data_IF_899650508617
#
_entry.id   IF_899650508617
#
_cell.length_a   1.000
_cell.length_b   1.000
_cell.length_c   1.000
_cell.angle_alpha   90.00
_cell.angle_beta   90.00
_cell.angle_gamma   90.00
#
_symmetry.space_group_name_H-M   'P 1'
#
loop_
_entity.id
_entity.type
_entity.pdbx_description
1 polymer ?
#
# COMPACT_ATOMS: atom_id res chain seq x y z
N UNK A 1 -15.15 12.55 17.35
CA UNK A 1 -16.37 12.26 17.44
C UNK A 1 -17.08 11.49 16.66
N UNK A 2 -17.51 10.15 16.45
CA UNK A 2 -17.85 9.36 15.79
C UNK A 2 -18.54 10.01 14.84
N UNK A 3 -18.87 9.73 13.74
CA UNK A 3 -20.08 10.34 12.59
C UNK A 3 -20.43 8.78 12.07
N UNK A 4 -21.88 8.90 12.17
CA UNK A 4 -22.70 8.21 10.92
C UNK A 4 -22.79 8.79 9.68
N UNK A 5 -22.50 8.77 8.58
CA UNK A 5 -22.94 9.00 7.01
C UNK A 5 -23.44 7.90 6.63
N UNK A 6 -25.27 8.57 6.20
CA UNK A 6 -26.35 8.17 6.39
C UNK A 6 -26.62 7.89 4.39
N UNK A 7 -25.89 8.65 3.48
CA UNK A 7 -25.85 8.54 2.21
C UNK A 7 -25.17 7.03 1.57
N UNK A 8 -26.14 6.41 0.40
CA UNK A 8 -25.34 5.50 -0.06
C UNK A 8 -23.90 5.58 -0.45
N UNK A 9 -23.29 4.84 -0.37
CA UNK A 9 -21.47 3.87 -0.21
C UNK A 9 -21.91 2.98 -0.80
N UNK A 10 -20.76 2.65 -2.27
CA UNK A 10 -20.31 1.60 -2.30
C UNK A 10 -18.95 0.46 -2.49
N UNK A 11 -19.45 -0.43 -2.78
CA UNK A 11 -18.41 -1.75 -2.46
C UNK A 11 -18.00 -1.95 -3.99
N UNK A 12 -16.67 -2.95 -4.00
CA UNK A 12 -16.71 -2.95 -5.77
C UNK A 12 -17.45 -3.80 -6.72
N UNK A 13 -18.48 -4.68 -5.78
CA UNK A 13 -19.56 -5.43 -6.50
C UNK A 13 -20.80 -4.70 -6.44
N UNK A 14 -20.42 -3.36 -6.10
CA UNK A 14 -22.07 -2.35 -6.33
C UNK A 14 -21.48 -2.03 -7.74
N UNK A 15 -20.61 -2.06 -9.12
CA UNK A 15 -20.48 -1.34 -9.37
C UNK A 15 -19.96 -2.39 -11.04
N UNK A 16 -19.93 -1.90 -12.14
CA UNK A 16 -18.93 -2.21 -13.54
C UNK A 16 -18.68 -1.09 -14.38
N UNK A 17 -17.20 -1.48 -14.79
CA UNK A 17 -16.77 -0.92 -15.81
C UNK A 17 -17.28 -0.88 -17.86
N UNK A 18 -17.99 0.53 -17.51
CA UNK A 18 -18.86 0.51 -19.00
C UNK A 18 -17.15 0.73 -19.96
N UNK A 19 -17.53 -0.58 -21.05
CA UNK A 19 -17.29 -0.56 -22.29
C UNK A 19 -16.70 0.65 -22.88
N UNK A 20 -15.73 0.93 -23.73
CA UNK A 20 -15.51 2.04 -24.17
C UNK A 20 -14.81 1.92 -25.70
N UNK A 21 -14.88 2.56 -27.07
CA UNK A 21 -14.42 2.39 -28.08
C UNK A 21 -12.69 2.12 -28.49
N UNK A 22 -12.41 1.34 -28.89
CA UNK A 22 -10.65 0.97 -28.54
C UNK A 22 -10.18 1.43 -30.11
N UNK A 23 -8.77 1.39 -29.69
CA UNK A 23 -8.05 1.25 -31.03
C UNK A 23 -6.94 -0.25 -31.19
N UNK A 24 -7.16 -1.11 -29.44
CA UNK A 24 -6.49 -2.06 -29.44
C UNK A 24 -6.66 -2.85 -30.23
N UNK A 25 -5.87 -3.80 -30.73
CA UNK A 25 -6.56 -5.13 -31.40
C UNK A 25 -6.39 -6.22 -30.30
N UNK A 26 -5.12 -6.15 -29.12
CA UNK A 26 -4.90 -7.66 -28.59
C UNK A 26 -4.47 -6.94 -27.19
N UNK A 27 -4.79 -7.53 -25.89
CA UNK A 27 -4.45 -7.21 -24.76
C UNK A 27 -3.10 -7.25 -24.56
N UNK A 28 -2.22 -8.04 -25.69
CA UNK A 28 -0.83 -8.10 -25.54
C UNK A 28 -0.71 -6.77 -25.84
N UNK A 29 -1.31 -5.61 -26.35
CA UNK A 29 -0.79 -4.19 -26.46
C UNK A 29 -0.98 -3.33 -25.31
N UNK A 30 -1.27 -3.58 -23.70
CA UNK A 30 -1.54 -3.06 -23.00
C UNK A 30 -0.05 -3.08 -21.80
N UNK A 31 0.17 -1.99 -21.49
CA UNK A 31 1.08 -1.40 -20.90
C UNK A 31 0.53 -1.25 -18.75
N UNK A 32 1.28 -2.03 -18.56
CA UNK A 32 0.58 -2.41 -16.93
C UNK A 32 1.77 -1.28 -16.00
N UNK A 33 3.02 -1.02 -16.47
CA UNK A 33 3.98 -0.40 -15.80
C UNK A 33 3.26 1.18 -16.13
N UNK A 34 3.85 1.43 -14.27
CA UNK A 34 3.58 3.17 -14.49
C UNK A 34 4.67 3.78 -13.96
N UNK A 35 4.81 4.74 -14.16
CA UNK A 35 5.95 6.02 -13.57
C UNK A 35 5.07 6.93 -12.49
N UNK A 36 5.33 6.50 -11.18
CA UNK A 36 5.33 7.50 -10.44
C UNK A 36 6.52 8.56 -9.51
N UNK A 37 5.93 9.73 -10.09
CA UNK A 37 6.84 10.64 -8.85
C UNK A 37 6.09 10.43 -6.88
N UNK A 38 7.17 10.01 -6.42
CA UNK A 38 6.67 10.52 -5.43
C UNK A 38 6.73 12.08 -4.84
N UNK A 39 5.65 12.31 -3.93
CA UNK A 39 5.47 13.93 -3.56
C UNK A 39 6.61 14.34 -2.41
N UNK A 40 6.82 13.83 -1.89
CA UNK A 40 7.43 14.34 -0.66
C UNK A 40 8.75 13.38 -0.91
N UNK A 41 9.18 12.38 -0.96
CA UNK A 41 10.76 11.89 -1.43
C UNK A 41 11.28 12.22 -2.23
N UNK A 42 10.39 12.51 -3.39
CA UNK A 42 10.78 13.04 -5.03
C UNK A 42 11.26 11.89 -5.80
N UNK A 43 11.30 10.91 -4.98
CA UNK A 43 12.05 9.38 -5.55
C UNK A 43 10.77 9.08 -6.84
N UNK A 44 11.39 8.69 -7.91
CA UNK A 44 10.57 8.06 -9.10
C UNK A 44 11.06 6.74 -8.90
N UNK A 45 9.67 5.86 -9.04
CA UNK A 45 9.58 4.21 -9.18
C UNK A 45 8.86 4.21 -10.70
N UNK A 46 9.03 3.08 -11.00
CA UNK A 46 8.46 2.42 -12.12
C UNK A 46 8.16 0.74 -12.32
N UNK A 47 7.00 0.37 -12.21
CA UNK A 47 6.64 -1.05 -12.10
C UNK A 47 5.25 -1.57 -12.76
N UNK A 48 4.90 -2.28 -12.44
CA UNK A 48 3.30 -2.43 -12.18
C UNK A 48 2.91 -2.58 -10.76
N UNK A 49 1.68 -1.06 -10.48
CA UNK A 49 1.08 -0.85 -9.20
C UNK A 49 0.37 -1.68 -8.68
N UNK A 50 0.67 -2.80 -8.06
CA UNK A 50 0.24 -3.68 -7.89
C UNK A 50 1.07 -4.04 -6.38
N UNK A 51 0.49 -3.83 -4.96
CA UNK A 51 1.05 -4.32 -3.91
C UNK A 51 0.79 -5.82 -3.14
N UNK A 52 1.94 -6.30 -2.82
CA UNK A 52 1.64 -7.62 -1.95
C UNK A 52 1.19 -7.07 -0.01
N UNK A 53 0.22 -7.26 0.21
CA UNK A 53 0.16 -6.99 1.50
C UNK A 53 1.21 -7.38 2.67
N UNK A 54 1.34 -6.47 3.28
CA UNK A 54 2.38 -6.84 4.73
C UNK A 54 1.97 -8.13 5.92
N UNK A 55 1.04 -9.05 5.48
CA UNK A 55 1.08 -10.50 5.90
C UNK A 55 2.06 -11.17 6.72
N UNK A 56 2.23 -12.02 7.24
CA UNK A 56 3.10 -12.68 7.81
C UNK A 56 3.22 -14.11 6.69
N UNK A 57 2.04 -14.35 5.90
CA UNK A 57 1.61 -15.63 5.19
C UNK A 57 1.61 -14.80 3.86
N UNK A 58 2.15 -13.92 2.94
CA UNK A 58 1.92 -13.22 1.90
C UNK A 58 3.37 -12.08 2.27
N UNK A 59 3.48 -11.36 2.59
CA UNK A 59 4.73 -10.34 2.78
C UNK A 59 6.09 -11.15 2.86
N UNK A 60 6.18 -12.16 1.96
CA UNK A 60 7.85 -12.85 2.58
C UNK A 60 8.32 -12.95 1.46
N UNK A 61 9.68 -13.71 1.82
CA UNK A 61 10.91 -12.93 1.06
C UNK A 61 10.64 -14.23 -0.49
N UNK A 62 9.81 -15.40 -0.53
CA UNK A 62 9.81 -15.58 -1.20
C UNK A 62 8.63 -15.24 -2.70
N UNK A 63 7.62 -14.61 -1.84
CA UNK A 63 6.58 -13.70 -2.58
C UNK A 63 7.51 -12.58 -3.39
N UNK A 64 8.29 -11.97 -2.44
CA UNK A 64 9.17 -10.69 -3.33
C UNK A 64 10.15 -11.43 -4.23
N UNK A 65 10.76 -12.57 -4.33
CA UNK A 65 11.26 -13.46 -5.52
C UNK A 65 10.22 -13.66 -6.55
N UNK A 66 9.46 -13.79 -6.00
CA UNK A 66 8.73 -14.63 -7.22
C UNK A 66 7.77 -13.62 -7.81
N UNK A 67 7.65 -12.27 -7.46
CA UNK A 67 7.21 -11.09 -8.11
C UNK A 67 7.97 -10.08 -8.54
N UNK A 68 9.09 -10.46 -8.26
CA UNK A 68 10.38 -9.10 -8.51
C UNK A 68 10.51 -9.12 -10.70
N UNK A 69 10.21 -10.23 -11.38
CA UNK A 69 10.23 -10.21 -12.70
C UNK A 69 8.82 -9.73 -13.15
N UNK A 70 8.13 -9.18 -12.69
CA UNK A 70 6.38 -8.78 -12.41
C UNK A 70 6.80 -7.59 -12.51
N UNK A 71 7.96 -6.76 -11.75
CA UNK A 71 7.90 -5.61 -11.52
C UNK A 71 6.58 -5.14 -10.17
N UNK A 72 6.14 -6.23 -9.53
CA UNK A 72 4.79 -5.87 -8.39
C UNK A 72 5.95 -5.04 -7.14
N UNK A 73 4.84 -5.09 -6.22
CA UNK A 73 5.93 -4.17 -4.80
C UNK A 73 5.32 -5.21 -3.85
N UNK A 74 6.47 -6.23 -3.05
CA UNK A 74 5.98 -6.73 -2.24
C UNK A 74 6.47 -5.81 -0.75
N UNK A 75 5.25 -5.61 0.28
CA UNK A 75 4.94 -4.65 1.56
C UNK A 75 5.66 -6.12 2.14
N UNK A 76 7.09 -6.24 2.93
CA UNK A 76 7.01 -7.47 3.72
C UNK A 76 6.66 -7.03 4.93
N UNK A 77 6.08 -8.43 6.02
CA UNK A 77 5.95 -8.15 6.98
C UNK A 77 7.46 -7.82 8.17
N UNK A 78 6.81 -6.99 8.78
CA UNK A 78 7.35 -6.59 10.01
C UNK A 78 7.92 -7.55 10.95
N UNK A 79 7.73 -9.28 10.74
CA UNK A 79 8.24 -9.81 11.68
C UNK A 79 9.79 -10.57 11.61
N UNK A 80 10.59 -10.13 10.28
CA UNK A 80 12.08 -10.83 10.36
C UNK A 80 12.40 -10.21 11.35
N UNK A 81 13.77 -10.28 11.45
CA UNK A 81 15.00 -9.78 12.23
C UNK A 81 15.85 -8.94 11.06
N UNK A 82 16.73 -7.70 11.47
CA UNK A 82 17.58 -7.13 10.67
C UNK A 82 18.46 -8.53 10.30
N UNK A 83 19.08 -9.63 10.43
CA UNK A 83 20.18 -10.82 9.96
C UNK A 83 18.97 -11.34 8.92
N UNK A 84 17.92 -11.07 9.54
CA UNK A 84 17.53 -12.02 7.99
C UNK A 84 16.92 -11.15 6.88
N UNK A 85 16.97 -9.86 7.05
CA UNK A 85 16.57 -9.15 6.14
C UNK A 85 17.83 -9.14 5.36
N UNK A 86 19.05 -8.70 5.79
CA UNK A 86 20.44 -8.66 5.58
C UNK A 86 20.70 -10.12 4.61
N UNK A 87 20.67 -11.29 5.70
CA UNK A 87 20.75 -12.36 4.44
C UNK A 87 19.77 -12.31 3.40
N UNK A 88 18.51 -12.09 3.65
CA UNK A 88 18.15 -11.92 2.23
C UNK A 88 18.44 -11.29 1.24
N UNK A 89 19.10 -10.35 1.40
CA UNK A 89 19.63 -9.69 0.72
C UNK A 89 21.02 -9.80 -0.05
N UNK A 90 21.50 -10.48 0.20
CA UNK A 90 22.65 -11.63 -0.05
C UNK A 90 22.30 -12.68 -0.81
N UNK A 91 21.31 -13.20 -0.68
CA UNK A 91 21.05 -13.93 -1.15
C UNK A 91 20.77 -13.69 -2.90
N UNK A 92 20.49 -12.43 -2.83
CA UNK A 92 19.26 -11.77 -3.80
C UNK A 92 20.29 -11.06 -4.85
N UNK A 93 21.48 -11.01 -3.76
CA UNK A 93 22.74 -10.17 -4.54
C UNK A 93 23.06 -10.95 -5.99
N UNK A 94 22.83 -9.73 -6.80
CA UNK A 94 23.36 -10.24 -8.45
C UNK A 94 22.24 -11.14 -9.26
N UNK A 95 20.85 -11.00 -8.59
CA UNK A 95 19.72 -11.45 -9.22
C UNK A 95 19.38 -10.67 -10.28
N UNK A 96 18.91 -11.26 -11.48
CA UNK A 96 18.58 -10.71 -12.73
C UNK A 96 17.40 -9.23 -12.73
N UNK A 97 16.48 -9.61 -11.80
CA UNK A 97 15.79 -8.95 -11.28
C UNK A 97 15.74 -8.11 -10.03
N UNK A 98 15.99 -6.53 -9.82
CA UNK A 98 16.06 -6.24 -8.69
C UNK A 98 14.97 -6.11 -7.60
N UNK A 99 15.24 -7.39 -6.52
CA UNK A 99 14.41 -7.69 -5.73
C UNK A 99 14.18 -6.74 -4.86
N UNK A 100 15.43 -5.92 -4.17
CA UNK A 100 15.21 -5.11 -3.23
C UNK A 100 15.17 -3.78 -3.25
N UNK A 101 14.73 -3.30 -4.51
CA UNK A 101 14.19 -2.06 -5.14
C UNK A 101 12.84 -2.47 -5.23
N UNK A 102 11.86 -3.44 -4.92
CA UNK A 102 10.88 -3.26 -5.22
C UNK A 102 10.21 -3.87 -3.92
N UNK A 103 10.91 -3.91 -2.57
CA UNK A 103 10.11 -4.23 -1.23
C UNK A 103 10.21 -3.21 -0.50
N UNK A 104 9.25 -3.06 -0.06
CA UNK A 104 8.78 -2.31 1.12
C UNK A 104 9.32 -2.38 2.76
N UNK A 105 9.98 -1.59 3.20
CA UNK A 105 9.92 -2.31 5.41
C UNK A 105 8.89 -1.94 5.14
N UNK A 106 8.27 -2.91 6.35
CA UNK A 106 7.05 -2.16 7.65
C UNK A 106 6.97 -2.14 8.49
N UNK A 107 6.65 -1.19 8.99
CA UNK A 107 7.00 -1.40 10.49
C UNK A 107 5.12 -0.24 11.13
N UNK A 108 5.31 -1.02 12.48
CA UNK A 108 4.22 -0.27 13.10
C UNK A 108 4.97 1.19 13.74
N UNK A 109 4.55 1.48 15.05
CA UNK A 109 4.68 3.05 15.35
C UNK A 109 5.27 2.88 17.15
N UNK A 110 5.83 1.87 17.29
CA UNK A 110 6.78 1.65 18.54
C UNK A 110 8.58 1.78 18.38
N UNK A 111 8.97 2.03 19.38
CA UNK A 111 10.18 2.25 19.18
C UNK A 111 11.11 0.64 18.72
N UNK A 112 10.88 0.05 19.27
CA UNK A 112 11.08 -0.93 19.03
C UNK A 112 11.67 -1.01 17.30
N UNK A 113 10.11 -1.10 16.55
CA UNK A 113 10.05 -1.34 15.47
C UNK A 113 10.40 -0.17 14.26
N UNK A 114 10.34 0.74 14.82
CA UNK A 114 11.26 2.14 14.65
C UNK A 114 13.20 2.10 14.05
N UNK A 115 13.24 1.20 15.72
CA UNK A 115 15.47 1.11 15.79
C UNK A 115 15.62 0.17 14.40
N UNK A 116 14.49 -1.11 14.65
CA UNK A 116 14.80 -2.04 13.74
C UNK A 116 14.64 -1.75 12.55
N UNK A 117 13.91 -0.79 12.07
CA UNK A 117 13.68 -0.18 10.49
C UNK A 117 14.82 0.25 10.14
N UNK A 118 15.43 1.39 11.61
CA UNK A 118 16.90 2.26 11.38
C UNK A 118 17.97 1.32 10.36
N UNK A 119 18.16 0.30 11.63
CA UNK A 119 19.01 -0.47 11.01
C UNK A 119 18.75 -1.40 10.29
N UNK A 120 17.47 -1.69 9.43
CA UNK A 120 17.48 -2.51 7.94
C UNK A 120 17.92 -1.70 7.54
N UNK A 121 17.51 -0.62 6.88
CA UNK A 121 18.15 0.65 6.04
C UNK A 121 19.23 1.11 6.01
N UNK A 122 20.17 1.30 7.06
CA UNK A 122 21.66 1.50 7.26
C UNK A 122 22.11 0.47 6.66
N UNK A 123 21.90 -1.48 7.04
CA UNK A 123 22.21 -2.44 5.91
C UNK A 123 22.02 -2.61 4.68
N UNK A 124 20.92 -2.19 4.19
CA UNK A 124 20.13 -2.59 3.12
C UNK A 124 20.01 -1.21 2.07
N UNK A 125 21.19 -0.29 1.98
CA UNK A 125 20.74 1.02 1.02
C UNK A 125 20.03 0.65 -0.06
N UNK A 126 19.88 -0.11 -0.44
CA UNK A 126 18.96 -0.99 -1.62
C UNK A 126 17.63 -0.61 -1.48
N UNK A 127 17.02 -0.40 -0.02
CA UNK A 127 15.52 -0.59 0.08
C UNK A 127 14.81 1.06 -0.20
N UNK A 128 14.20 1.29 -0.76
CA UNK A 128 13.64 2.82 -1.33
C UNK A 128 12.31 3.07 -0.69
N UNK A 129 11.85 1.90 -0.14
CA UNK A 129 10.46 2.10 0.98
C UNK A 129 9.93 1.79 1.56
N UNK A 130 9.28 2.57 2.66
CA UNK A 130 8.45 1.91 4.15
C UNK A 130 7.21 2.07 3.82
N UNK A 131 6.54 1.25 4.55
CA UNK A 131 5.14 0.69 4.76
C UNK A 131 4.52 0.77 6.61
N UNK A 132 4.45 2.08 7.00
CA UNK A 132 4.15 2.74 8.13
C UNK A 132 2.68 1.56 8.08
N UNK A 133 1.91 1.08 8.96
CA UNK A 133 0.89 0.17 8.74
C UNK A 133 0.47 -0.29 10.36
N UNK A 134 -0.79 0.81 10.59
CA UNK A 134 -1.57 0.66 11.75
C UNK A 134 -3.11 0.36 11.91
N UNK A 135 -3.51 -0.27 12.29
CA UNK A 135 -5.19 -0.75 12.80
C UNK A 135 -5.90 1.09 12.43
N UNK A 136 -5.65 1.98 13.09
CA UNK A 136 -6.29 3.17 13.29
C UNK A 136 -5.55 4.10 13.10
N UNK A 137 -4.99 5.07 11.70
CA UNK A 137 -4.67 5.78 10.77
C UNK A 137 -4.75 7.26 11.38
N UNK A 138 -6.03 7.80 12.24
CA UNK A 138 -6.40 9.08 12.42
C UNK A 138 -6.08 9.34 13.79
N UNK A 139 -4.56 8.68 14.45
CA UNK A 139 -4.65 9.06 15.82
C UNK A 139 -3.35 10.27 15.76
N UNK A 140 -3.68 11.19 16.44
CA UNK A 140 -1.77 12.19 16.12
C UNK A 140 -1.06 11.41 16.55
N UNK A 141 -0.88 10.46 17.27
CA UNK A 141 0.95 9.68 17.45
C UNK A 141 0.97 8.75 16.26
N UNK A 142 0.13 8.27 15.43
CA UNK A 142 0.26 7.84 13.98
C UNK A 142 1.03 9.30 13.37
N UNK A 143 0.61 10.25 13.08
CA UNK A 143 0.53 11.31 12.30
C UNK A 143 2.11 12.03 12.64
N UNK A 144 2.52 11.81 14.34
CA UNK A 144 4.00 12.33 14.91
C UNK A 144 4.77 11.14 14.36
N UNK A 145 4.31 9.72 14.20
CA UNK A 145 5.40 8.84 13.75
C UNK A 145 5.53 8.81 12.10
N UNK A 146 4.79 9.40 11.52
CA UNK A 146 5.21 9.43 10.09
C UNK A 146 5.81 10.60 9.84
N UNK A 147 6.00 12.13 10.44
CA UNK A 147 6.91 13.23 11.11
C UNK A 147 8.06 12.38 11.39
N UNK A 148 8.24 11.61 12.19
CA UNK A 148 9.65 11.21 12.62
C UNK A 148 10.45 10.41 11.58
N UNK A 149 9.87 9.38 10.89
CA UNK A 149 10.35 8.41 9.46
C UNK A 149 11.00 9.43 8.80
N UNK A 150 9.44 10.65 7.97
CA UNK A 150 10.31 11.28 6.85
C UNK A 150 11.61 12.46 7.11
N UNK A 151 11.25 12.77 8.65
CA UNK A 151 12.79 13.46 8.99
C UNK A 151 13.86 12.57 8.96
N UNK A 152 14.02 11.11 9.35
CA UNK A 152 14.55 9.97 9.88
C UNK A 152 15.01 9.41 8.08
N UNK A 153 14.21 9.39 7.25
CA UNK A 153 14.39 9.08 5.97
C UNK A 153 14.07 9.62 4.41
N UNK A 154 14.49 10.82 4.24
CA UNK A 154 13.94 12.01 3.62
C UNK A 154 13.52 11.46 2.02
N UNK A 155 14.49 10.67 2.04
CA UNK A 155 14.71 10.10 -0.07
C UNK A 155 14.17 8.84 0.26
N UNK A 156 13.11 8.14 0.93
CA UNK A 156 13.09 6.88 0.88
C UNK A 156 10.93 7.41 0.93
N UNK A 157 10.69 6.56 -0.39
CA UNK A 157 9.37 6.43 -0.07
C UNK A 157 8.43 5.52 1.02
N UNK A 158 7.33 6.91 1.53
CA UNK A 158 6.87 6.43 2.30
C UNK A 158 5.12 6.12 2.32
N UNK A 159 4.81 4.85 2.12
CA UNK A 159 3.74 4.43 2.69
C UNK A 159 2.70 4.12 3.92
N UNK A 160 2.22 4.95 3.94
CA UNK A 160 1.00 4.87 5.23
C UNK A 160 -0.21 4.74 5.71
N UNK A 161 -1.18 4.14 6.52
CA UNK A 161 -1.98 4.00 6.71
C UNK A 161 -2.48 2.80 7.74
N UNK A 162 -3.67 2.64 7.99
CA UNK A 162 -5.12 2.90 7.31
C UNK A 162 -5.81 4.03 7.54
N UNK A 163 -6.71 4.77 6.98
CA UNK A 163 -7.59 5.66 6.48
C UNK A 163 -8.61 5.66 5.28
N UNK A 164 -9.76 6.27 5.64
CA UNK A 164 -10.63 5.69 4.44
C UNK A 164 -11.32 7.27 4.10
N UNK A 165 -10.43 8.33 5.04
CA UNK A 165 -11.08 9.82 4.30
C UNK A 165 -10.34 10.65 3.76
N UNK A 166 -10.93 11.49 3.00
CA UNK A 166 -10.14 13.18 2.59
C UNK A 166 -9.26 13.84 3.39
N UNK A 167 -9.97 13.76 4.30
CA UNK A 167 -9.04 15.11 5.29
C UNK A 167 -7.65 14.19 6.14
N UNK A 168 -7.84 13.09 6.43
CA UNK A 168 -7.02 12.02 6.65
C UNK A 168 -5.85 11.98 5.76
N UNK A 169 -5.85 11.40 4.74
CA UNK A 169 -5.28 11.52 3.74
C UNK A 169 -4.45 12.74 3.21
N UNK A 170 -5.25 14.09 3.24
CA UNK A 170 -4.08 15.18 3.34
C UNK A 170 -3.70 15.52 4.43
N UNK A 171 -3.94 15.04 5.81
CA UNK A 171 -2.92 15.47 6.89
C UNK A 171 -1.53 14.26 6.79
N UNK A 172 -1.65 13.17 6.46
CA UNK A 172 -0.75 12.74 6.25
C UNK A 172 0.39 12.70 5.00
N UNK A 173 0.05 13.09 4.09
CA UNK A 173 0.40 13.90 2.74
C UNK A 173 1.39 14.56 3.15
N UNK A 174 0.57 15.98 3.90
CA UNK A 174 1.14 17.27 4.43
C UNK A 174 2.31 16.92 5.53
N UNK A 175 1.97 16.06 6.14
CA UNK A 175 3.03 15.64 6.95
C UNK A 175 4.31 15.12 6.71
N UNK A 176 4.13 13.75 5.81
CA UNK A 176 5.34 13.55 4.68
C UNK A 176 5.03 12.19 4.69
N UNK A 177 3.44 11.55 4.66
CA UNK A 177 3.81 10.36 3.64
C UNK A 177 3.93 10.49 2.24
N UNK A 178 4.19 9.86 1.11
CA UNK A 178 4.32 9.72 -0.24
C UNK A 178 2.72 9.02 -0.51
N UNK A 179 2.39 7.75 -0.45
CA UNK A 179 1.35 7.33 -0.55
C UNK A 179 0.20 6.69 0.46
N UNK A 180 -1.10 6.66 1.02
CA UNK A 180 -1.72 6.48 1.43
C UNK A 180 -2.18 5.36 1.66
N UNK A 181 -2.25 4.42 2.46
CA UNK A 181 -3.20 3.28 2.45
C UNK A 181 -4.46 3.09 2.75
N UNK A 182 -5.23 3.04 2.18
CA UNK A 182 -7.28 3.32 2.18
C UNK A 182 -7.52 1.97 2.35
N UNK A 183 -8.68 2.24 3.94
CA UNK A 183 -9.62 0.74 3.88
C UNK A 183 -8.71 0.03 5.37
N UNK A 184 -10.55 0.31 6.34
CA UNK A 184 -10.76 0.19 7.62
C UNK A 184 -12.02 -0.96 6.84
N UNK A 185 -11.17 -1.87 7.69
CA UNK A 185 -12.53 -3.40 7.91
C UNK A 185 -12.91 -4.19 6.39
N UNK A 186 -12.42 -3.94 4.88
CA UNK A 186 -13.03 -4.57 3.69
C UNK A 186 -11.94 -6.19 4.06
N UNK A 187 -10.85 -6.34 4.97
CA UNK A 187 -9.85 -7.18 4.24
C UNK A 187 -10.76 -8.46 4.21
N UNK A 188 -10.24 -9.59 4.16
CA UNK A 188 -11.19 -10.53 3.69
C UNK A 188 -11.25 -11.42 5.00
N UNK A 189 -10.19 -11.62 5.83
CA UNK A 189 -10.45 -11.99 6.89
C UNK A 189 -10.35 -11.09 8.25
N UNK A 190 -10.91 -9.63 7.86
CA UNK A 190 -10.89 -8.63 8.72
C UNK A 190 -12.56 -8.54 9.41
N UNK A 191 -12.10 -8.67 10.85
CA UNK A 191 -13.37 -8.83 11.27
C UNK A 191 -13.83 -7.09 12.41
N UNK A 192 -12.87 -6.30 11.66
CA UNK A 192 -12.92 -4.63 12.49
C UNK A 192 -14.42 -4.22 12.51
N UNK A 193 -15.48 -4.58 11.23
CA UNK A 193 -16.78 -3.87 10.64
C UNK A 193 -17.44 -4.59 11.79
N UNK A 194 -17.89 -6.27 11.88
CA UNK A 194 -18.51 -7.16 12.53
C UNK A 194 -17.62 -6.44 14.42
N UNK A 195 -16.60 -6.61 14.63
CA UNK A 195 -16.46 -6.41 15.94
C UNK A 195 -16.44 -4.87 16.78
N UNK A 196 -16.68 -3.86 16.02
CA UNK A 196 -16.57 -2.51 16.76
C UNK A 196 -17.36 -1.75 15.85
N UNK A 197 -17.87 -2.06 14.55
CA UNK A 197 -19.01 -1.27 13.81
C UNK A 197 -18.47 -0.41 12.94
N UNK A 198 -17.07 -0.39 12.87
CA UNK A 198 -16.07 0.78 12.17
C UNK A 198 -15.54 0.32 10.97
N UNK A 199 -15.73 0.81 9.77
CA UNK A 199 -15.73 0.81 8.45
C UNK A 199 -16.01 1.84 7.69
N UNK A 200 -16.06 2.02 6.08
CA UNK A 200 -15.99 2.26 5.20
C UNK A 200 -15.99 1.36 3.84
N UNK A 201 -17.30 1.81 3.13
CA UNK A 201 -17.30 0.92 2.14
C UNK A 201 -16.22 1.13 0.68
N UNK A 202 -15.31 0.20 0.37
CA UNK A 202 -13.72 0.04 -0.33
C UNK A 202 -13.97 1.14 -1.56
N UNK A 203 -14.71 1.11 -2.06
CA UNK A 203 -15.04 1.94 -3.44
C UNK A 203 -15.23 3.69 -3.49
N UNK A 204 -16.40 3.68 -2.25
CA UNK A 204 -16.32 4.87 -1.96
C UNK A 204 -15.39 5.87 -1.30
N UNK A 205 -14.42 4.80 -0.36
CA UNK A 205 -13.22 5.35 0.17
C UNK A 205 -11.97 5.69 -0.93
N UNK A 206 -11.75 4.58 -1.66
CA UNK A 206 -10.88 5.07 -3.01
C UNK A 206 -10.88 5.92 -4.02
N UNK A 207 -12.20 6.17 -3.64
CA UNK A 207 -12.60 7.66 -5.18
C UNK A 207 -12.53 8.81 -4.17
N UNK A 208 -13.14 9.36 -3.08
CA UNK A 208 -12.32 10.41 -1.91
C UNK A 208 -11.02 9.98 -1.80
N UNK A 209 -10.22 9.46 -1.03
CA UNK A 209 -9.04 9.59 -0.96
C UNK A 209 -8.28 9.96 -2.16
N UNK A 210 -8.69 9.11 -3.11
CA UNK A 210 -7.70 9.61 -4.29
C UNK A 210 -8.14 11.03 -4.91
N UNK A 211 -9.22 11.09 -4.59
CA UNK A 211 -9.73 12.80 -5.24
C UNK A 211 -8.57 13.75 -4.29
N UNK A 212 -8.61 13.33 -3.04
CA UNK A 212 -8.09 14.19 -1.78
C UNK A 212 -6.10 13.83 -2.32
N UNK A 213 -5.77 12.73 -2.14
CA UNK A 213 -4.16 12.55 -2.25
C UNK A 213 -3.93 13.28 -3.85
N UNK A 214 -4.66 13.63 -4.95
CA UNK A 214 -4.35 13.47 -6.29
C UNK A 214 -4.41 15.25 -6.42
N UNK A 215 -5.26 15.86 -5.09
CA UNK A 215 -5.37 17.31 -5.18
C UNK A 215 -4.15 17.75 -4.31
N UNK A 216 -3.47 16.92 -3.73
CA UNK A 216 -1.89 17.28 -3.44
C UNK A 216 -0.43 16.51 -4.12
N UNK A 217 -0.78 16.20 -5.29
CA UNK A 217 -0.32 15.45 -5.98
C UNK A 217 0.76 14.30 -4.72
N UNK A 218 -0.26 13.23 -3.88
CA UNK A 218 0.28 12.18 -3.56
C UNK A 218 -0.81 11.34 -4.25
N UNK A 219 -0.45 10.16 -3.95
CA UNK A 219 -1.13 8.53 -4.10
C UNK A 219 -1.57 8.00 -3.36
N UNK A 220 -2.32 6.89 -3.49
CA UNK A 220 -2.90 6.18 -2.79
C UNK A 220 -3.21 4.97 -3.10
N UNK A 221 -3.13 3.64 -1.82
CA UNK A 221 -3.13 2.19 -1.84
C UNK A 221 -4.17 1.87 -1.52
N UNK A 222 -5.09 1.00 -2.81
CA UNK A 222 -6.17 0.63 -1.89
C UNK A 222 -6.47 -0.91 -1.35
N UNK A 223 -6.26 -1.01 -0.70
CA UNK A 223 -5.79 -1.77 1.03
C UNK A 223 -7.31 -2.99 1.41
N UNK A 224 -7.06 -3.66 0.83
CA UNK A 224 -8.31 -5.03 1.58
C UNK A 224 -9.57 -5.19 0.64
N UNK A 225 -10.50 -6.03 0.30
CA UNK A 225 -10.93 -6.45 -0.32
C UNK A 225 -11.34 -6.76 -2.19
N UNK A 226 -10.19 -6.90 -3.16
CA UNK A 226 -10.56 -7.66 -4.18
C UNK A 226 -11.10 -8.99 -4.45
N UNK A 227 -12.52 -9.32 -4.24
CA UNK A 227 -12.84 -10.18 -4.37
C UNK A 227 -13.41 -10.32 -5.49
N UNK A 228 -13.23 -11.26 -6.58
CA UNK A 228 -13.50 -11.76 -7.90
C UNK A 228 -14.65 -10.88 -7.81
N UNK A 229 -15.22 -10.71 -9.34
CA UNK A 229 -16.66 -10.42 -9.56
C UNK A 229 -17.28 -11.81 -10.00
N UNK A 230 -17.73 -12.29 -8.71
CA UNK A 230 -18.18 -13.69 -8.37
C UNK A 230 -19.24 -13.76 -10.11
N UNK A 231 -18.43 -15.18 -10.62
CA UNK A 231 -19.10 -15.61 -11.84
C UNK A 231 -20.57 -15.32 -11.66
N UNK A 232 -21.49 -14.88 -12.50
CA UNK A 232 -22.92 -14.86 -12.40
C UNK A 232 -23.31 -16.56 -13.02
N UNK A 233 -23.69 -17.48 -12.20
CA UNK A 233 -23.75 -18.72 -12.19
C UNK A 233 -24.99 -19.17 -13.42
N UNK A 234 -25.24 -17.71 -13.63
CA UNK A 234 -26.51 -17.90 -14.90
C UNK A 234 -25.57 -17.22 -16.16
N UNK A 235 -24.98 -17.16 -16.33
CA UNK A 235 -23.78 -17.01 -17.03
C UNK A 235 -22.77 -17.76 -18.03
N UNK A 236 -22.78 -18.98 -17.54
CA UNK A 236 -21.97 -19.76 -18.58
C UNK A 236 -23.11 -20.52 -19.04
N UNK A 237 -22.56 -20.80 -20.64
CA UNK A 237 -23.56 -21.46 -21.74
C UNK A 237 -23.49 -22.80 -21.98
#
# INVERSE_FOLDING_TARGET
MVRIEDGPKLDFKDVLIRPKRSTLRSRSQVTLDTEITFRNSKQKWTGVPIMVANMDTTGTFEMAKALAPHKLITCMHKHYSVADVVGFRDEVAGAEHNVMNNIAISLGTSDADFAKTNEIVKECPEVKMLCIDIANGYSEHFVDHVRRCRERHADMGIIAGNVVTGEMVEELLLTGADAIKVGIGPGSVCTTRYQTGVGYPQLSAVIECADAAHGLNGHIVADGENQEPTPNPNLDP
#
